data_IF_035704022006
#
_entry.id   IF_035704022006
#
_cell.length_a   1.000
_cell.length_b   1.000
_cell.length_c   1.000
_cell.angle_alpha   90.00
_cell.angle_beta   90.00
_cell.angle_gamma   90.00
#
_symmetry.space_group_name_H-M   'P 1'
#
loop_
_entity.id
_entity.type
_entity.pdbx_description
1 polymer ?
#
# COMPACT_ATOMS: atom_id res chain seq x y z
N UNK A 1 15.39 6.41 -3.40
CA UNK A 1 15.26 5.25 -2.01
C UNK A 1 14.43 4.07 -2.72
N UNK A 2 14.72 2.60 -2.50
CA UNK A 2 14.08 1.71 -2.96
C UNK A 2 13.19 0.87 -2.29
N UNK A 3 12.28 0.49 -2.75
CA UNK A 3 11.42 -0.38 -1.78
C UNK A 3 11.96 -1.10 -1.30
N UNK A 4 11.78 -1.65 -0.20
CA UNK A 4 12.32 -2.55 0.85
C UNK A 4 12.02 -4.39 -0.15
N UNK A 5 10.84 -4.26 -0.24
CA UNK A 5 10.42 -5.14 -0.69
C UNK A 5 10.73 -5.68 -2.25
N UNK A 6 11.43 -5.04 -2.86
CA UNK A 6 11.80 -5.35 -4.46
C UNK A 6 12.49 -6.46 -4.73
N UNK A 7 13.55 -6.73 -3.20
CA UNK A 7 14.57 -7.49 -3.69
C UNK A 7 13.69 -9.35 -3.11
N UNK A 8 12.74 -9.09 -2.59
CA UNK A 8 11.49 -10.37 -2.51
C UNK A 8 11.36 -11.24 -3.82
N UNK A 9 10.54 -9.62 -4.21
CA UNK A 9 9.89 -9.57 -5.46
C UNK A 9 10.87 -10.09 -6.62
N UNK A 10 12.18 -10.32 -6.93
CA UNK A 10 13.09 -10.39 -7.43
C UNK A 10 13.27 -11.81 -7.45
N UNK A 11 13.71 -12.29 -6.27
CA UNK A 11 13.98 -13.59 -5.81
C UNK A 11 12.75 -14.61 -5.84
N UNK A 12 11.07 -14.00 -6.69
CA UNK A 12 10.10 -14.78 -6.09
C UNK A 12 9.81 -15.47 -5.04
N UNK A 13 10.28 -14.44 -3.79
CA UNK A 13 9.15 -14.96 -2.72
C UNK A 13 7.78 -14.64 -2.67
N UNK A 14 7.09 -15.37 -1.31
CA UNK A 14 5.75 -15.28 -1.12
C UNK A 14 5.58 -13.51 -0.70
N UNK A 15 5.31 -12.36 -1.67
CA UNK A 15 5.05 -11.35 -1.60
C UNK A 15 3.69 -11.55 -2.46
N UNK A 16 2.91 -10.13 -1.42
CA UNK A 16 1.16 -9.72 -2.09
C UNK A 16 1.93 -9.37 -3.51
N UNK A 17 0.01 -9.75 -4.25
CA UNK A 17 0.09 -9.09 -5.66
C UNK A 17 0.21 -7.32 -5.66
N UNK A 18 -0.18 -6.89 -4.39
CA UNK A 18 0.62 -5.06 -4.41
C UNK A 18 1.66 -5.21 -4.62
N UNK A 19 2.19 -5.61 -3.42
CA UNK A 19 3.68 -5.15 -3.49
C UNK A 19 4.76 -4.88 -4.83
N UNK A 20 4.13 -6.69 -5.34
CA UNK A 20 4.68 -6.88 -6.90
C UNK A 20 4.42 -5.72 -7.57
N UNK A 21 2.78 -5.23 -7.81
CA UNK A 21 2.36 -4.07 -8.90
C UNK A 21 3.25 -2.60 -8.24
N UNK A 22 3.59 -2.52 -7.30
CA UNK A 22 4.27 -1.46 -6.95
C UNK A 22 6.00 -1.36 -7.07
N UNK A 23 6.46 -2.35 -7.31
CA UNK A 23 8.08 -2.86 -7.85
C UNK A 23 8.08 -2.36 -9.27
N UNK A 24 6.84 -2.62 -9.94
CA UNK A 24 7.05 -2.41 -11.33
C UNK A 24 7.90 -0.59 -11.96
N UNK A 25 7.43 0.08 -11.48
CA UNK A 25 8.29 1.22 -11.52
C UNK A 25 7.78 1.92 -9.76
N UNK A 26 9.41 1.39 -9.37
CA UNK A 26 9.29 1.71 -7.57
C UNK A 26 9.35 3.29 -7.47
N UNK A 27 10.22 4.07 -8.59
CA UNK A 27 10.63 5.39 -8.24
C UNK A 27 9.61 6.15 -8.73
N UNK A 28 8.66 6.00 -9.76
CA UNK A 28 7.33 7.48 -10.05
C UNK A 28 6.26 6.82 -9.07
N UNK A 29 5.99 5.56 -8.92
CA UNK A 29 4.47 4.89 -8.31
C UNK A 29 5.00 4.54 -6.77
N UNK A 30 5.88 3.27 -7.45
CA UNK A 30 5.72 2.61 -5.72
C UNK A 30 5.92 3.04 -4.43
N UNK A 31 7.15 3.83 -4.41
CA UNK A 31 7.63 4.21 -3.39
C UNK A 31 6.94 5.50 -2.82
N UNK A 32 6.34 6.30 -4.02
CA UNK A 32 5.64 7.44 -3.84
C UNK A 32 4.27 7.11 -2.87
N UNK A 33 3.72 6.31 -2.97
CA UNK A 33 2.03 5.51 -3.30
C UNK A 33 2.30 5.09 -1.77
N UNK A 34 3.25 4.00 -1.50
CA UNK A 34 3.72 3.38 -0.21
C UNK A 34 3.96 4.06 1.14
N UNK A 35 4.82 5.21 0.46
CA UNK A 35 4.48 6.61 1.47
C UNK A 35 3.57 7.12 2.10
N UNK A 36 2.54 7.44 1.10
CA UNK A 36 1.65 8.36 1.09
C UNK A 36 0.37 7.02 2.06
N UNK A 37 0.39 6.07 1.67
CA UNK A 37 -0.54 4.99 2.03
C UNK A 37 0.14 4.85 3.34
N UNK A 38 0.74 4.59 3.86
CA UNK A 38 1.68 4.73 5.31
C UNK A 38 1.05 6.13 6.11
N UNK A 39 1.40 6.99 5.74
CA UNK A 39 1.61 7.82 6.20
C UNK A 39 -0.03 8.70 6.63
N UNK A 40 -1.15 7.88 5.95
CA UNK A 40 -2.48 8.39 5.98
C UNK A 40 -2.96 7.24 6.65
N UNK A 41 -2.50 5.75 6.53
CA UNK A 41 -3.01 4.61 7.56
C UNK A 41 -2.82 4.18 9.24
N UNK A 42 -1.25 5.13 8.72
CA UNK A 42 -0.55 4.65 10.30
C UNK A 42 0.07 5.96 10.98
N UNK A 43 0.37 7.02 10.12
CA UNK A 43 0.66 8.44 10.68
C UNK A 43 -0.48 9.18 11.79
N UNK A 44 0.39 10.59 12.48
CA UNK A 44 -0.38 11.05 12.75
C UNK A 44 -1.86 11.58 12.80
N UNK A 45 -3.17 10.86 13.46
CA UNK A 45 -3.68 11.96 13.17
C UNK A 45 -4.67 11.50 14.06
N UNK A 46 -6.21 12.48 14.14
CA UNK A 46 -7.32 12.67 15.65
C UNK A 46 -8.06 11.14 15.00
N UNK A 47 -7.65 10.43 14.01
CA UNK A 47 -8.86 9.13 13.87
C UNK A 47 -8.10 8.07 13.94
N UNK A 48 -8.54 6.97 14.67
CA UNK A 48 -8.06 5.86 15.31
C UNK A 48 -7.80 5.05 13.55
N UNK A 49 -6.93 4.34 13.98
CA UNK A 49 -6.61 3.42 12.24
C UNK A 49 -7.48 2.75 12.19
N UNK A 50 -8.43 2.03 13.04
CA UNK A 50 -9.44 1.40 12.91
C UNK A 50 -10.75 2.06 11.72
N UNK A 51 -10.69 2.78 12.14
CA UNK A 51 -11.37 4.06 11.90
C UNK A 51 -10.91 4.29 9.88
N UNK A 52 -9.76 4.92 10.20
CA UNK A 52 -9.19 5.10 8.68
C UNK A 52 -9.22 3.67 7.56
N UNK A 53 -9.19 2.53 8.66
CA UNK A 53 -9.39 1.03 7.61
C UNK A 53 -10.84 1.27 7.70
N UNK A 54 -11.74 1.38 8.48
CA UNK A 54 -13.24 1.47 8.22
C UNK A 54 -13.34 2.61 6.82
N UNK A 55 -12.41 3.53 6.56
CA UNK A 55 -13.27 4.76 5.78
C UNK A 55 -12.28 4.17 4.58
N UNK A 56 -11.44 3.16 4.45
CA UNK A 56 -10.71 2.56 3.41
C UNK A 56 -11.29 1.35 2.91
N UNK A 57 -11.81 0.45 3.56
CA UNK A 57 -13.09 -0.68 3.46
C UNK A 57 -14.40 0.09 2.56
N UNK A 58 -15.19 0.79 3.35
CA UNK A 58 -16.12 1.28 3.06
C UNK A 58 -16.14 2.17 1.20
N UNK A 59 -14.46 2.69 0.78
CA UNK A 59 -14.74 3.60 -0.59
C UNK A 59 -14.26 2.47 -1.44
N UNK A 60 -13.48 1.11 -0.77
CA UNK A 60 -13.67 0.30 -1.79
C UNK A 60 -15.15 -0.80 -2.08
N UNK A 61 -15.46 -0.84 -0.89
CA UNK A 61 -16.83 -1.30 -1.20
C UNK A 61 -17.19 -0.67 -2.12
N UNK A 62 -17.54 0.61 -2.57
CA UNK A 62 -18.18 1.61 -3.19
C UNK A 62 -17.75 1.58 -5.02
N UNK A 63 -16.22 1.07 -4.52
CA UNK A 63 -15.46 1.01 -6.24
C UNK A 63 -15.90 -0.77 -6.88
N UNK A 64 -16.83 -1.48 -5.91
CA UNK A 64 -16.55 -2.69 -6.33
C UNK A 64 -14.87 -3.54 -6.32
N UNK A 65 -14.25 -2.77 -5.51
CA UNK A 65 -12.82 -3.33 -5.55
C UNK A 65 -12.87 -4.58 -4.17
N UNK A 66 -13.18 -5.86 -4.74
CA UNK A 66 -12.39 -7.21 -3.58
C UNK A 66 -11.44 -7.12 -3.35
N UNK A 67 -9.64 -6.53 -3.72
CA UNK A 67 -8.83 -6.68 -3.03
C UNK A 67 -8.77 -5.71 -1.93
#
# INVERSE_FOLDING_TARGET
MRLPCLDECLRGENVSDIQRVLTYRSDFFGLPMSMLSQEVLRGPSEWLVGERELFAAFTSSLNHCPF
#
